data_IF_443722655989
#
_entry.id   IF_443722655989
#
_cell.length_a   1.000
_cell.length_b   1.000
_cell.length_c   1.000
_cell.angle_alpha   90.00
_cell.angle_beta   90.00
_cell.angle_gamma   90.00
#
_symmetry.space_group_name_H-M   'P 1'
#
loop_
_entity.id
_entity.type
_entity.pdbx_description
1 polymer ?
#
# COMPACT_ATOMS: atom_id res chain seq x y z
N UNK A 1 4.05 14.30 12.34
CA UNK A 1 3.50 15.06 11.97
C UNK A 1 1.76 14.68 11.96
N UNK A 2 0.64 15.46 12.68
CA UNK A 2 -0.30 15.22 12.79
C UNK A 2 -1.05 14.54 12.10
N UNK A 3 -1.64 13.35 12.18
CA UNK A 3 -2.18 12.39 10.85
C UNK A 3 -3.50 12.98 10.45
N UNK A 4 -4.05 13.98 11.42
CA UNK A 4 -5.56 14.91 10.77
C UNK A 4 -5.72 15.32 9.11
N UNK A 5 -4.36 15.92 9.20
CA UNK A 5 -4.25 16.66 7.62
C UNK A 5 -3.15 16.12 6.74
N UNK A 6 -2.66 15.22 6.66
CA UNK A 6 -1.77 14.97 6.36
C UNK A 6 -1.73 15.48 4.88
N UNK A 7 -0.58 16.10 4.25
CA UNK A 7 -0.46 16.80 2.80
C UNK A 7 -0.88 18.30 2.81
N UNK A 8 -1.98 18.60 3.64
CA UNK A 8 -2.35 20.08 3.83
C UNK A 8 -1.26 21.11 4.49
N UNK A 9 -0.85 22.08 3.52
CA UNK A 9 -0.31 22.96 3.64
C UNK A 9 -0.94 24.88 3.83
N UNK A 10 -0.25 25.39 4.34
CA UNK A 10 -0.62 26.73 3.79
C UNK A 10 -2.27 27.30 4.14
N UNK A 11 -2.55 28.14 3.46
CA UNK A 11 -4.21 28.66 3.54
C UNK A 11 -5.42 27.94 3.55
N UNK A 12 -4.97 26.42 2.80
CA UNK A 12 -6.12 25.11 2.57
C UNK A 12 -6.22 24.54 4.63
N UNK A 13 -4.81 24.11 4.65
CA UNK A 13 -4.73 24.06 6.23
C UNK A 13 -5.42 24.73 7.37
N UNK A 14 -5.11 26.32 6.88
CA UNK A 14 -5.40 26.98 7.96
C UNK A 14 -7.26 26.96 8.39
N UNK A 15 -7.88 27.12 7.07
CA UNK A 15 -9.19 26.71 6.68
C UNK A 15 -9.57 25.69 7.24
N UNK A 16 -9.00 24.63 6.58
CA UNK A 16 -9.39 23.17 7.98
C UNK A 16 -9.67 23.54 9.23
N UNK A 17 -8.54 23.88 9.72
CA UNK A 17 -7.92 23.99 11.39
C UNK A 17 -8.93 24.45 11.79
N UNK A 18 -9.28 25.75 10.86
CA UNK A 18 -10.13 26.96 11.51
C UNK A 18 -12.02 26.24 11.80
N UNK A 19 -11.60 25.76 10.90
CA UNK A 19 -12.98 24.83 10.75
C UNK A 19 -13.18 23.59 11.82
N UNK A 20 -11.96 23.27 12.60
CA UNK A 20 -12.28 21.87 12.88
C UNK A 20 -12.39 20.77 12.21
N UNK A 21 -12.06 20.69 10.64
CA UNK A 21 -12.16 19.78 9.90
C UNK A 21 -11.34 18.61 9.38
N UNK A 22 -11.03 17.59 9.43
CA UNK A 22 -10.01 16.72 9.42
C UNK A 22 -9.97 16.00 7.91
N UNK A 23 -8.79 15.05 7.31
CA UNK A 23 -9.07 13.97 6.28
C UNK A 23 -10.38 12.87 7.38
N UNK A 24 -11.12 12.65 6.29
CA UNK A 24 -12.02 11.85 6.30
C UNK A 24 -13.71 12.15 6.94
N UNK A 25 -13.38 13.57 6.90
CA UNK A 25 -15.10 14.45 7.31
C UNK A 25 -15.49 14.66 6.20
N UNK A 26 -17.09 14.93 6.44
CA UNK A 26 -17.61 14.68 5.15
C UNK A 26 -18.28 16.33 5.39
N UNK A 27 -17.35 17.22 4.48
CA UNK A 27 -17.75 18.65 4.19
C UNK A 27 -18.89 19.23 3.37
N UNK A 28 -19.72 19.92 3.78
CA UNK A 28 -20.07 20.90 2.76
C UNK A 28 -19.38 22.01 2.11
N UNK A 29 -19.07 22.72 1.20
CA UNK A 29 -18.40 23.90 0.49
C UNK A 29 -19.33 24.63 -0.18
N UNK A 30 -19.32 26.10 0.09
CA UNK A 30 -20.17 26.85 -0.72
C UNK A 30 -19.17 27.81 -1.27
N UNK A 31 -19.05 28.33 -2.77
CA UNK A 31 -18.06 28.84 -3.62
C UNK A 31 -18.87 29.42 -4.70
N UNK A 32 -18.30 30.47 -5.10
CA UNK A 32 -18.62 31.36 -6.27
C UNK A 32 -19.39 30.44 -7.24
N UNK A 33 -19.27 29.30 -7.55
CA UNK A 33 -19.35 28.50 -8.57
C UNK A 33 -20.74 27.76 -8.52
N UNK A 34 -21.01 27.36 -6.87
CA UNK A 34 -21.75 26.72 -6.61
C UNK A 34 -21.54 25.85 -5.07
N UNK A 35 -22.45 24.52 -5.01
CA UNK A 35 -22.14 24.35 -3.39
C UNK A 35 -21.25 22.71 -4.04
N UNK A 36 -20.81 22.36 -2.67
CA UNK A 36 -20.16 20.99 -3.43
C UNK A 36 -20.28 19.88 -1.61
N UNK A 37 -20.57 19.30 -1.98
CA UNK A 37 -20.61 18.08 -0.53
C UNK A 37 -19.74 16.72 -0.97
N UNK A 38 -18.60 16.65 -0.12
CA UNK A 38 -18.04 15.60 -0.37
C UNK A 38 -16.84 14.93 1.31
N UNK A 39 -15.99 14.21 0.97
CA UNK A 39 -15.30 13.98 2.02
C UNK A 39 -13.85 13.99 1.53
N UNK A 40 -13.57 15.08 2.86
CA UNK A 40 -11.97 15.62 2.52
C UNK A 40 -11.06 14.27 2.49
N UNK A 41 -10.10 14.17 1.34
CA UNK A 41 -9.34 13.70 0.73
C UNK A 41 -7.82 13.69 1.60
N UNK A 42 -7.11 13.15 1.98
CA UNK A 42 -5.58 13.49 2.15
C UNK A 42 -4.86 13.78 0.72
N UNK A 43 -4.12 14.77 0.62
CA UNK A 43 -2.98 15.56 -0.29
C UNK A 43 -1.94 14.71 -0.47
N UNK A 44 -1.11 14.97 -1.73
CA UNK A 44 -0.04 14.96 -2.28
C UNK A 44 0.76 16.15 -1.63
N UNK A 45 1.70 16.30 -0.89
CA UNK A 45 2.63 17.28 -0.30
C UNK A 45 3.47 18.49 -1.46
N UNK A 46 3.44 18.15 -1.96
CA UNK A 46 3.81 18.39 -3.39
C UNK A 46 3.23 19.50 -4.47
N UNK A 47 1.87 18.83 -4.04
CA UNK A 47 0.42 19.66 -5.14
C UNK A 47 0.51 21.10 -4.20
N UNK A 48 -0.08 22.00 -5.11
CA UNK A 48 -0.16 23.39 -5.03
C UNK A 48 -0.73 23.35 -3.02
N UNK A 49 -0.40 24.51 -2.62
CA UNK A 49 -0.99 24.57 -1.01
C UNK A 49 -2.36 25.08 -1.26
N UNK A 50 -2.91 25.55 -2.55
CA UNK A 50 -4.22 26.41 -2.30
C UNK A 50 -5.62 25.65 -1.83
N UNK A 51 -5.38 24.38 -2.41
CA UNK A 51 -6.39 23.09 -2.81
C UNK A 51 -7.03 22.82 -1.47
N UNK A 52 -8.26 22.36 -1.55
CA UNK A 52 -9.13 21.46 -0.83
C UNK A 52 -9.34 20.20 -1.79
N UNK A 53 -9.16 19.25 -1.46
CA UNK A 53 -9.61 17.68 -2.20
C UNK A 53 -11.13 17.19 -1.52
N UNK A 54 -11.71 17.27 -1.97
CA UNK A 54 -13.03 16.55 -1.68
C UNK A 54 -13.48 15.40 -2.92
N UNK A 55 -13.97 13.99 -2.31
CA UNK A 55 -14.64 13.16 -3.01
C UNK A 55 -15.89 13.12 -3.14
N UNK A 56 -16.90 13.18 -4.37
CA UNK A 56 -18.45 13.56 -4.31
C UNK A 56 -19.04 12.40 -4.17
N UNK A 57 -20.55 12.30 -3.88
CA UNK A 57 -20.84 11.22 -3.80
C UNK A 57 -20.87 10.24 -5.21
N UNK A 58 -20.91 10.99 -6.64
CA UNK A 58 -20.73 10.39 -7.72
C UNK A 58 -19.30 9.79 -7.71
N UNK A 59 -18.68 9.71 -6.43
CA UNK A 59 -16.88 9.20 -6.85
C UNK A 59 -16.22 9.97 -7.57
N UNK A 60 -16.66 11.17 -8.05
CA UNK A 60 -14.96 11.68 -8.70
C UNK A 60 -14.60 12.82 -7.41
N UNK A 61 -13.15 12.98 -7.52
CA UNK A 61 -12.28 13.67 -6.70
C UNK A 61 -12.52 15.26 -7.38
N UNK A 62 -12.69 16.28 -6.60
CA UNK A 62 -12.55 17.83 -6.81
C UNK A 62 -11.94 18.59 -5.90
N UNK A 63 -10.68 19.37 -6.77
CA UNK A 63 -9.84 20.48 -6.12
C UNK A 63 -10.78 21.51 -5.96
N UNK A 64 -10.84 22.37 -4.83
CA UNK A 64 -11.48 23.63 -4.63
C UNK A 64 -10.39 24.49 -3.86
N UNK A 65 -10.12 25.48 -4.71
CA UNK A 65 -9.20 26.54 -4.15
C UNK A 65 -9.83 27.31 -3.19
N UNK A 66 -8.89 27.26 -2.25
CA UNK A 66 -9.42 28.34 -0.92
C UNK A 66 -9.55 29.83 -0.93
N UNK A 67 -8.96 30.36 -2.45
CA UNK A 67 -9.49 31.73 -2.00
C UNK A 67 -10.83 31.75 -3.28
N UNK A 68 -11.69 30.71 -3.21
CA UNK A 68 -13.05 30.62 -3.72
C UNK A 68 -14.06 29.59 -2.80
N UNK A 69 -13.66 29.43 -1.59
CA UNK A 69 -14.37 29.47 -0.37
C UNK A 69 -14.94 30.23 0.16
N UNK A 70 -16.78 30.44 0.02
CA UNK A 70 -17.55 31.68 0.92
C UNK A 70 -17.73 30.63 2.17
N UNK A 71 -17.93 29.38 2.33
CA UNK A 71 -18.80 28.83 3.84
C UNK A 71 -17.83 27.50 3.46
N UNK A 72 -17.46 26.72 4.74
CA UNK A 72 -17.02 25.14 4.98
C UNK A 72 -17.58 24.75 6.05
N UNK A 73 -18.64 23.80 5.99
CA UNK A 73 -18.66 23.08 7.39
C UNK A 73 -18.75 21.56 7.24
N UNK A 74 -18.11 21.13 8.59
CA UNK A 74 -18.31 19.51 8.63
C UNK A 74 -19.97 19.29 9.16
N UNK A 75 -20.03 18.25 8.19
CA UNK A 75 -21.80 18.20 8.41
C UNK A 75 -21.76 16.41 8.77
N UNK A 76 -20.00 15.90 8.64
CA UNK A 76 -20.15 13.90 9.40
C UNK A 76 -18.44 13.96 9.17
N UNK A 77 -18.56 12.60 9.30
CA UNK A 77 -17.36 11.91 9.33
C UNK A 77 -17.46 10.40 9.11
N UNK A 78 -16.50 9.80 7.95
CA UNK A 78 -16.80 8.48 7.26
C UNK A 78 -15.46 8.40 7.15
N UNK A 79 -14.76 7.49 8.18
CA UNK A 79 -13.39 6.89 8.23
C UNK A 79 -13.64 5.26 7.63
N UNK A 80 -13.05 5.13 5.82
CA UNK A 80 -12.90 3.84 5.65
C UNK A 80 -12.41 2.98 6.23
N UNK A 81 -12.76 2.43 7.59
CA UNK A 81 -12.17 1.40 8.00
C UNK A 81 -12.04 -0.30 7.02
N UNK A 82 -11.81 -0.28 6.09
CA UNK A 82 -12.10 -1.91 4.94
C UNK A 82 -11.05 -2.91 5.89
N UNK A 83 -11.49 -3.53 6.59
CA UNK A 83 -11.01 -4.73 7.22
C UNK A 83 -11.16 -5.80 6.23
N UNK A 84 -10.32 -6.41 4.85
CA UNK A 84 -10.59 -7.46 4.43
C UNK A 84 -10.82 -8.68 5.57
N UNK A 85 -12.05 -9.67 5.74
CA UNK A 85 -11.78 -11.18 6.74
C UNK A 85 -10.44 -11.55 6.37
N UNK A 86 -9.60 -11.63 6.96
CA UNK A 86 -8.73 -12.47 6.90
C UNK A 86 -8.84 -14.19 6.83
N UNK A 87 -8.61 -14.42 5.91
CA UNK A 87 -8.94 -15.77 5.36
C UNK A 87 -7.72 -16.39 5.10
N UNK A 88 -7.48 -17.14 6.07
CA UNK A 88 -5.55 -18.12 6.73
C UNK A 88 -6.58 -18.89 4.42
N UNK A 89 -5.13 -19.04 4.16
CA UNK A 89 -4.69 -20.26 3.14
C UNK A 89 -5.05 -21.58 3.44
N UNK A 90 -5.74 -22.92 3.20
CA UNK A 90 -5.89 -23.23 3.41
C UNK A 90 -4.40 -24.33 3.35
N UNK A 91 -4.70 -25.32 4.11
CA UNK A 91 -3.46 -26.11 4.41
C UNK A 91 -3.29 -27.36 4.31
N UNK A 92 -3.26 -28.25 2.92
CA UNK A 92 -2.36 -29.35 2.37
C UNK A 92 -1.36 -30.13 2.50
N UNK A 93 -1.19 -31.11 3.72
CA UNK A 93 0.06 -31.59 3.59
C UNK A 93 0.69 -32.27 2.03
N UNK A 94 -0.05 -32.87 1.30
CA UNK A 94 0.70 -32.72 0.00
C UNK A 94 1.03 -31.87 -0.90
N UNK A 95 1.09 -30.92 -0.51
CA UNK A 95 1.41 -29.78 -1.01
C UNK A 95 2.90 -28.75 -0.68
N UNK A 96 3.76 -28.67 -1.59
CA UNK A 96 4.38 -27.64 -0.86
C UNK A 96 4.39 -26.36 -0.26
N UNK A 97 5.85 -26.31 0.90
CA UNK A 97 5.25 -25.29 1.61
C UNK A 97 6.33 -23.77 0.89
N UNK A 98 5.79 -23.00 0.93
CA UNK A 98 6.14 -21.90 0.39
C UNK A 98 6.14 -20.69 1.11
N UNK A 99 6.98 -19.91 1.16
CA UNK A 99 7.34 -18.50 1.69
C UNK A 99 7.32 -17.22 1.06
N UNK A 100 6.77 -16.42 0.89
CA UNK A 100 6.52 -15.33 0.30
C UNK A 100 6.96 -14.07 1.25
N UNK A 101 8.00 -13.69 1.04
CA UNK A 101 8.64 -12.83 1.44
C UNK A 101 8.61 -11.20 0.94
N UNK A 102 7.96 -10.28 1.65
CA UNK A 102 7.56 -9.04 0.71
C UNK A 102 9.11 -8.41 1.22
N UNK A 103 9.33 -7.23 0.32
CA UNK A 103 10.79 -6.46 0.24
C UNK A 103 10.00 -4.97 0.03
N UNK A 104 8.61 -5.09 -0.28
CA UNK A 104 8.43 -3.47 -1.31
C UNK A 104 7.61 -4.19 -2.72
N UNK A 105 7.67 -2.91 -3.60
CA UNK A 105 7.27 -3.32 -4.88
C UNK A 105 5.65 -3.66 -4.97
N UNK A 106 4.82 -3.29 -6.19
CA UNK A 106 3.52 -3.12 -6.64
C UNK A 106 2.50 -4.94 -6.62
N UNK A 107 3.77 -5.41 -6.71
CA UNK A 107 3.27 -7.05 -6.84
C UNK A 107 1.99 -7.37 -5.75
N UNK A 108 2.15 -6.96 -4.71
CA UNK A 108 1.15 -7.38 -3.30
C UNK A 108 0.48 -5.52 -3.09
N UNK A 109 -0.21 -4.68 -3.88
CA UNK A 109 -0.93 -3.52 -3.44
C UNK A 109 -2.26 -3.69 -4.30
N UNK A 110 -3.10 -2.80 -3.59
CA UNK A 110 -4.63 -2.98 -4.17
C UNK A 110 -5.10 -1.32 -3.75
N UNK A 111 -6.02 -0.95 -4.88
CA UNK A 111 -6.84 0.46 -4.85
C UNK A 111 -7.99 0.25 -4.06
N UNK A 112 -8.18 1.20 -2.75
CA UNK A 112 -9.10 1.53 -2.08
C UNK A 112 -10.15 2.57 -2.66
N UNK A 113 -10.61 1.81 -3.14
CA UNK A 113 -11.89 2.62 -3.99
C UNK A 113 -12.69 3.70 -3.30
N UNK A 114 -12.51 3.45 -1.77
CA UNK A 114 -13.18 4.71 -0.96
C UNK A 114 -12.36 5.79 -1.09
N UNK A 115 -10.76 5.77 -0.90
CA UNK A 115 -10.16 6.63 -0.26
C UNK A 115 -9.28 6.73 -2.07
N UNK A 116 -9.22 5.98 -3.12
CA UNK A 116 -8.37 6.17 -4.11
C UNK A 116 -7.11 5.97 -4.26
N UNK A 117 -6.92 5.77 -2.49
CA UNK A 117 -4.94 5.33 -2.29
C UNK A 117 -4.62 3.86 -2.51
N UNK A 118 -3.42 3.48 -2.74
CA UNK A 118 -3.22 2.15 -2.96
C UNK A 118 -2.26 1.73 -2.47
N UNK A 119 -2.85 0.67 -1.42
CA UNK A 119 -2.07 0.09 0.02
C UNK A 119 -1.47 -1.26 -0.39
N UNK A 120 -0.54 -1.24 0.59
CA UNK A 120 0.46 -2.80 0.49
C UNK A 120 -0.47 -3.79 0.94
N UNK A 121 -0.76 -5.32 0.03
CA UNK A 121 -2.06 -5.77 0.21
C UNK A 121 -0.86 -7.35 -0.03
N UNK A 122 0.08 -7.36 1.68
CA UNK A 122 0.73 -8.62 1.40
C UNK A 122 -0.49 -9.51 2.73
N UNK A 123 -0.91 -9.21 3.45
CA UNK A 123 -1.23 -10.85 3.97
C UNK A 123 -1.53 -11.87 3.26
N UNK A 124 -1.91 -13.10 4.34
CA UNK A 124 -2.15 -14.71 3.49
C UNK A 124 -3.51 -14.53 3.02
N UNK A 125 -4.74 -13.30 3.55
CA UNK A 125 -6.13 -13.90 3.29
C UNK A 125 -6.41 -12.44 2.15
N UNK A 126 -5.75 -11.86 1.83
CA UNK A 126 -5.48 -10.69 1.04
C UNK A 126 -5.16 -11.32 -0.53
N UNK A 127 -4.39 -12.26 -0.22
CA UNK A 127 -3.48 -12.69 -1.72
C UNK A 127 -4.38 -13.78 -1.82
N UNK A 128 -5.15 -14.68 -0.95
CA UNK A 128 -5.84 -15.42 -1.27
C UNK A 128 -7.42 -15.06 -1.95
N UNK A 129 -7.73 -13.92 -1.22
CA UNK A 129 -8.91 -12.99 -2.00
C UNK A 129 -8.61 -13.05 -3.50
N UNK A 130 -7.19 -12.35 -3.63
CA UNK A 130 -6.77 -12.19 -5.01
C UNK A 130 -6.65 -13.31 -5.88
N UNK A 131 -6.21 -14.40 -5.58
CA UNK A 131 -5.94 -15.40 -6.29
C UNK A 131 -5.98 -16.89 -5.73
N UNK A 132 -6.97 -17.17 -5.25
CA UNK A 132 -7.62 -18.14 -4.43
C UNK A 132 -6.74 -19.61 -5.23
N UNK A 133 -6.30 -19.63 -6.63
CA UNK A 133 -5.79 -20.84 -7.07
C UNK A 133 -4.44 -21.10 -6.22
N UNK A 134 -3.81 -20.21 -5.98
CA UNK A 134 -2.36 -20.32 -4.76
C UNK A 134 -3.13 -21.83 -4.08
N UNK A 135 -3.72 -21.84 -3.83
CA UNK A 135 -4.04 -23.06 -2.45
C UNK A 135 -4.42 -24.22 -3.29
N UNK A 136 -4.17 -23.96 -4.28
CA UNK A 136 -4.12 -25.90 -4.89
C UNK A 136 -2.90 -26.23 -5.04
N UNK A 137 -1.70 -24.97 -5.36
CA UNK A 137 -0.88 -25.43 -5.69
C UNK A 137 0.38 -25.08 -4.50
N UNK A 138 0.27 -24.80 -3.48
CA UNK A 138 1.11 -24.86 -2.30
C UNK A 138 0.56 -24.28 -0.98
N UNK A 139 0.99 -24.87 0.33
CA UNK A 139 0.89 -24.11 1.57
C UNK A 139 1.45 -22.80 1.48
N UNK A 140 1.26 -21.58 1.55
CA UNK A 140 1.53 -20.07 1.52
C UNK A 140 1.61 -19.44 2.70
N UNK A 141 2.75 -19.52 3.28
CA UNK A 141 3.39 -18.53 4.07
C UNK A 141 3.77 -17.02 3.95
N UNK A 142 2.93 -15.99 4.43
CA UNK A 142 4.22 -14.46 3.75
C UNK A 142 4.67 -13.95 5.30
N UNK A 143 5.71 -12.97 4.58
CA UNK A 143 6.10 -12.52 5.99
C UNK A 143 6.53 -10.93 4.77
N UNK A 144 6.55 -9.75 5.58
CA UNK A 144 6.55 -8.39 5.05
C UNK A 144 8.01 -8.12 5.82
N UNK A 145 9.22 -8.17 5.05
CA UNK A 145 10.69 -8.07 5.39
C UNK A 145 11.10 -6.60 5.42
N UNK A 146 10.38 -6.19 4.51
CA UNK A 146 10.96 -4.75 4.09
C UNK A 146 9.69 -4.30 3.69
N UNK A 147 9.07 -2.52 3.34
CA UNK A 147 8.59 -1.77 2.87
C UNK A 147 9.41 -0.76 2.15
N UNK A 148 10.08 -0.83 1.00
CA UNK A 148 10.84 -0.13 0.87
C UNK A 148 10.38 -0.04 -0.88
N UNK A 149 10.94 1.46 -1.39
CA UNK A 149 10.72 1.29 -3.17
C UNK A 149 12.38 1.18 -3.29
N UNK A 150 12.22 -0.40 -4.71
CA UNK A 150 13.32 -0.62 -5.16
C UNK A 150 14.68 0.11 -5.42
N UNK A 151 14.58 1.57 -5.51
CA UNK A 151 15.27 2.01 -5.70
C UNK A 151 16.34 2.81 -4.55
N UNK A 152 15.28 2.99 -3.66
CA UNK A 152 15.92 2.98 -2.34
C UNK A 152 16.74 1.32 -1.54
N UNK A 153 16.63 0.24 -2.02
CA UNK A 153 17.48 -1.03 -2.06
C UNK A 153 18.89 -0.78 -1.75
N UNK A 154 19.46 -1.00 -1.08
CA UNK A 154 21.22 -1.07 -0.68
C UNK A 154 21.68 -2.06 -0.06
N UNK A 155 22.88 -2.67 -0.29
CA UNK A 155 23.86 -3.67 0.12
C UNK A 155 23.55 -4.17 1.76
N UNK A 156 22.60 -3.38 2.59
CA UNK A 156 22.67 -3.54 4.01
C UNK A 156 21.52 -4.58 3.66
N UNK A 157 20.80 -4.31 3.03
CA UNK A 157 18.87 -4.82 2.69
C UNK A 157 19.75 -6.41 2.12
N UNK A 158 20.11 -6.52 1.09
CA UNK A 158 20.48 -7.82 0.69
C UNK A 158 20.77 -8.77 1.44
N UNK A 159 21.59 -8.09 2.58
CA UNK A 159 22.72 -8.81 3.81
C UNK A 159 21.40 -9.52 5.10
N UNK A 160 20.31 -8.86 4.87
CA UNK A 160 18.77 -9.03 5.66
C UNK A 160 18.33 -9.71 5.27
N UNK A 161 18.28 -9.77 3.65
CA UNK A 161 17.14 -10.41 2.90
C UNK A 161 18.01 -11.85 2.68
N UNK A 162 18.95 -12.03 3.11
CA UNK A 162 19.57 -13.83 2.60
C UNK A 162 19.59 -14.33 3.95
N UNK A 163 20.11 -13.52 5.19
CA UNK A 163 19.72 -14.28 5.99
C UNK A 163 18.29 -14.90 6.53
N UNK A 164 17.22 -13.96 5.94
CA UNK A 164 15.57 -14.47 6.45
C UNK A 164 15.39 -15.48 5.25
N UNK A 165 15.78 -15.28 3.80
CA UNK A 165 16.00 -16.83 2.96
C UNK A 165 16.83 -17.77 3.90
N UNK A 166 17.89 -17.66 4.13
CA UNK A 166 18.46 -18.74 4.98
C UNK A 166 17.87 -19.54 6.28
N UNK A 167 17.02 -18.57 7.08
CA UNK A 167 16.00 -19.00 8.32
C UNK A 167 14.79 -19.64 7.69
N UNK A 168 14.33 -18.98 6.81
CA UNK A 168 13.46 -19.88 5.97
C UNK A 168 13.38 -21.17 5.42
N UNK A 169 14.79 -20.99 4.50
CA UNK A 169 15.37 -22.52 4.28
C UNK A 169 15.52 -23.50 5.11
N UNK A 170 15.87 -23.17 6.34
CA UNK A 170 16.40 -24.44 7.47
C UNK A 170 15.38 -24.66 8.12
N UNK A 171 14.24 -23.97 8.49
CA UNK A 171 12.49 -23.99 8.64
C UNK A 171 11.88 -25.10 8.03
N UNK A 172 12.30 -25.80 6.80
CA UNK A 172 12.11 -26.38 6.41
C UNK A 172 11.11 -26.00 5.18
N UNK A 173 11.01 -24.91 4.59
CA UNK A 173 10.35 -24.49 3.45
C UNK A 173 10.84 -25.26 2.28
N UNK A 174 9.90 -25.68 1.15
CA UNK A 174 10.37 -26.00 -0.04
C UNK A 174 10.52 -25.20 -1.18
N UNK A 175 10.62 -23.97 -0.88
CA UNK A 175 10.95 -22.86 -2.04
C UNK A 175 10.26 -21.32 -1.56
N UNK A 176 11.02 -20.38 -1.83
CA UNK A 176 11.00 -19.13 -1.25
C UNK A 176 10.23 -17.97 -2.43
N UNK A 177 9.09 -17.11 -2.08
CA UNK A 177 9.22 -16.68 -3.51
C UNK A 177 9.83 -14.65 -2.57
N UNK A 178 10.34 -13.85 -3.85
CA UNK A 178 10.48 -12.82 -3.02
C UNK A 178 9.79 -11.29 -3.78
N UNK A 179 8.74 -11.19 -3.05
CA UNK A 179 8.12 -9.66 -3.88
C UNK A 179 8.98 -8.49 -3.75
N UNK A 180 9.15 -7.81 -5.17
CA UNK A 180 10.52 -6.99 -5.02
C UNK A 180 9.87 -6.09 -6.11
N UNK A 181 10.52 -4.71 -5.89
CA UNK A 181 10.89 -3.77 -6.91
C UNK A 181 11.07 -4.24 -8.26
N UNK A 182 10.81 -3.38 -9.20
CA UNK A 182 10.88 -3.64 -10.60
C UNK A 182 12.19 -2.91 -10.65
N UNK A 183 12.84 -1.89 -10.59
CA UNK A 183 14.17 -1.58 -10.64
C UNK A 183 15.41 -1.79 -10.13
N UNK A 184 15.66 -2.39 -9.37
CA UNK A 184 16.49 -2.66 -8.57
C UNK A 184 16.69 -4.42 -8.41
N UNK A 185 15.17 -4.86 -9.61
CA UNK A 185 16.03 -6.73 -8.50
C UNK A 185 16.47 -7.09 -9.50
N UNK A 186 17.06 -6.99 -10.65
CA UNK A 186 18.36 -7.69 -11.18
C UNK A 186 19.50 -7.40 -10.66
N UNK A 187 19.88 -6.54 -10.03
CA UNK A 187 21.09 -6.25 -8.69
C UNK A 187 20.67 -7.08 -7.23
N UNK A 188 19.25 -6.76 -6.84
CA UNK A 188 19.42 -7.77 -5.99
C UNK A 188 19.61 -9.18 -6.22
N UNK A 189 19.04 -9.82 -7.16
CA UNK A 189 19.26 -11.02 -7.57
C UNK A 189 20.85 -11.50 -8.05
N UNK A 190 21.36 -10.68 -8.49
CA UNK A 190 23.21 -10.78 -8.58
C UNK A 190 23.42 -11.40 -7.47
N UNK A 191 23.35 -10.22 -6.57
CA UNK A 191 23.71 -9.79 -4.66
C UNK A 191 23.51 -11.33 -4.58
N UNK A 192 21.90 -11.63 -4.22
CA UNK A 192 21.77 -12.83 -3.61
C UNK A 192 22.31 -14.47 -4.17
N UNK A 193 22.40 -14.25 -5.07
CA UNK A 193 23.23 -15.78 -6.03
C UNK A 193 24.51 -15.55 -5.80
N UNK A 194 25.72 -14.50 -5.20
CA UNK A 194 26.78 -14.71 -4.41
C UNK A 194 26.75 -14.81 -2.60
N UNK A 195 25.42 -14.19 -2.00
CA UNK A 195 25.30 -14.96 -1.01
C UNK A 195 24.81 -15.59 -0.34
N UNK A 196 23.70 -16.44 -1.25
CA UNK A 196 23.35 -17.80 -1.06
C UNK A 196 23.95 -19.09 -1.42
N UNK A 197 25.15 -18.92 -0.48
CA UNK A 197 26.13 -20.43 -0.89
C UNK A 197 25.33 -21.70 -0.55
N UNK A 198 24.84 -22.56 -1.51
CA UNK A 198 24.98 -24.24 -0.91
C UNK A 198 22.97 -24.24 -0.55
N UNK A 199 22.18 -23.48 -1.08
CA UNK A 199 20.77 -23.42 -0.99
C UNK A 199 20.48 -24.33 -1.96
N UNK A 200 19.74 -25.64 -1.17
CA UNK A 200 19.23 -26.46 -1.47
C UNK A 200 17.58 -26.91 -2.29
N UNK A 201 17.29 -25.36 -1.98
CA UNK A 201 15.68 -25.04 -2.59
C UNK A 201 15.61 -23.86 -3.19
N UNK A 202 14.82 -23.93 -4.13
CA UNK A 202 14.43 -22.83 -4.98
C UNK A 202 14.15 -21.81 -4.56
N UNK A 203 15.01 -20.38 -5.04
CA UNK A 203 14.70 -19.20 -4.76
C UNK A 203 14.01 -18.02 -5.84
N UNK A 204 12.81 -17.54 -5.79
CA UNK A 204 12.08 -16.82 -6.85
C UNK A 204 12.01 -15.34 -6.96
N UNK A 205 12.91 -14.58 -7.30
CA UNK A 205 12.45 -12.97 -7.23
C UNK A 205 10.95 -12.64 -8.25
N UNK A 206 10.14 -11.79 -7.60
CA UNK A 206 8.94 -11.88 -8.60
C UNK A 206 8.03 -10.11 -8.74
N UNK A 207 8.17 -9.46 -9.47
CA UNK A 207 7.92 -8.03 -9.91
C UNK A 207 6.94 -7.93 -10.65
N UNK A 208 6.01 -7.21 -10.98
CA UNK A 208 5.12 -6.30 -11.43
C UNK A 208 5.44 -4.70 -12.26
N UNK A 209 5.29 -4.95 -13.64
CA UNK A 209 5.70 -3.60 -14.31
C UNK A 209 4.53 -2.59 -14.43
N UNK A 210 3.21 -3.15 -14.33
CA UNK A 210 2.01 -2.70 -14.10
C UNK A 210 1.76 -2.58 -12.88
N UNK A 211 0.75 -1.19 -12.02
CA UNK A 211 0.31 -1.25 -11.04
C UNK A 211 -0.28 -2.66 -10.46
N UNK A 212 -0.28 -2.85 -9.45
CA UNK A 212 -1.69 -4.36 -9.85
C UNK A 212 -2.64 -3.77 -8.76
N UNK A 213 -3.38 -2.85 -8.87
CA UNK A 213 -4.32 -2.50 -8.91
C UNK A 213 -5.10 -2.07 -10.06
#
# INVERSE_FOLDING_TARGET
MSEKLKGYKGKAKEILNKNKIVIWDIIRVKTKKGEYEGIVLPRNEYSAPEYIEIKLENNYNIGIHSSHILEIEKIGKREAHYKIPEKKFPVNKKLPNIKLLGTGGTVASRLDYTTGAVIPSFTPGELFSAVPELAEICNLETEIVFEILSENMRPEYWQQLAKKIADAANSGKDGIIIGHGTDTMSYTSAALSFMLHDLSIPVVLVGSQRSSD
#
